data_IF_270350408599
#
_entry.id   IF_270350408599
#
_cell.length_a   1.000
_cell.length_b   1.000
_cell.length_c   1.000
_cell.angle_alpha   90.00
_cell.angle_beta   90.00
_cell.angle_gamma   90.00
#
_symmetry.space_group_name_H-M   'P 1'
#
loop_
_entity.id
_entity.type
_entity.pdbx_description
1 polymer ?
#
# COMPACT_ATOMS: atom_id res chain seq x y z
N UNK A 1 -7.63 29.48 12.90
CA UNK A 1 -7.22 28.94 13.68
C UNK A 1 -7.79 27.40 14.17
N UNK A 2 -6.81 26.65 14.46
CA UNK A 2 -7.30 24.65 15.07
C UNK A 2 -6.64 24.39 14.43
N UNK A 3 -6.42 23.16 13.04
CA UNK A 3 -6.77 22.13 11.97
C UNK A 3 -6.12 23.01 10.83
N UNK A 4 -5.09 22.62 10.01
CA UNK A 4 -4.49 22.62 8.60
C UNK A 4 -5.56 21.93 7.97
N UNK A 5 -5.50 22.58 6.78
CA UNK A 5 -7.28 22.48 5.70
C UNK A 5 -7.37 20.66 5.55
N UNK A 6 -5.98 20.37 4.82
CA UNK A 6 -5.76 18.44 4.30
C UNK A 6 -5.99 17.91 5.68
N UNK A 7 -5.85 18.28 7.01
CA UNK A 7 -6.02 17.20 7.74
C UNK A 7 -7.65 16.99 7.98
N UNK A 8 -7.96 17.97 8.18
CA UNK A 8 -9.55 18.07 8.34
C UNK A 8 -10.21 17.28 7.19
N UNK A 9 -9.83 17.65 6.09
CA UNK A 9 -10.22 17.11 4.82
C UNK A 9 -10.05 15.70 4.45
N UNK A 10 -9.01 14.98 4.95
CA UNK A 10 -8.45 13.85 5.29
C UNK A 10 -9.44 13.16 6.42
N UNK A 11 -9.65 14.04 7.49
CA UNK A 11 -10.29 13.09 8.60
C UNK A 11 -11.86 13.10 8.03
N UNK A 12 -12.42 13.81 6.84
CA UNK A 12 -13.86 13.91 6.69
C UNK A 12 -13.74 12.95 5.83
N UNK A 13 -12.80 12.71 4.86
CA UNK A 13 -12.72 11.67 4.22
C UNK A 13 -12.84 9.81 5.02
N UNK A 14 -12.22 10.06 5.44
CA UNK A 14 -11.86 8.87 6.67
C UNK A 14 -13.47 8.41 6.94
N UNK A 15 -14.00 9.39 7.09
CA UNK A 15 -15.42 8.90 8.50
C UNK A 15 -15.96 8.71 7.29
N UNK A 16 -16.13 9.76 6.13
CA UNK A 16 -17.18 9.06 5.07
C UNK A 16 -17.36 7.43 4.48
N UNK A 17 -15.83 7.54 4.35
CA UNK A 17 -15.75 5.62 3.62
C UNK A 17 -16.06 4.44 4.77
N UNK A 18 -15.84 5.01 6.15
CA UNK A 18 -15.66 4.20 7.32
C UNK A 18 -17.31 4.04 7.57
N UNK A 19 -18.06 4.92 7.62
CA UNK A 19 -19.33 4.84 8.00
C UNK A 19 -20.53 4.49 6.60
N UNK A 20 -20.05 4.38 5.46
CA UNK A 20 -20.32 3.55 4.45
C UNK A 20 -20.29 2.22 4.37
N UNK A 21 -18.82 2.00 4.62
CA UNK A 21 -18.24 0.07 4.97
C UNK A 21 -19.19 -0.21 5.96
N UNK A 22 -19.38 0.78 7.24
CA UNK A 22 -19.95 -0.14 8.22
C UNK A 22 -21.65 -0.26 8.18
N UNK A 23 -22.23 0.44 7.10
CA UNK A 23 -23.63 0.42 6.98
C UNK A 23 -24.17 -0.23 5.76
N UNK A 24 -23.18 -0.63 5.32
CA UNK A 24 -23.06 -2.19 4.28
C UNK A 24 -22.36 -3.46 5.09
N UNK A 25 -22.26 -3.70 6.34
CA UNK A 25 -22.03 -4.43 7.40
C UNK A 25 -20.25 -5.28 7.19
N UNK A 26 -19.75 -4.03 6.17
CA UNK A 26 -17.70 -4.87 6.48
C UNK A 26 -17.42 -3.96 7.49
N UNK A 27 -16.07 -4.42 7.87
CA UNK A 27 -15.42 -4.65 9.24
C UNK A 27 -13.97 -4.20 8.70
N UNK A 28 -13.23 -3.57 9.37
CA UNK A 28 -11.67 -3.34 9.01
C UNK A 28 -10.66 -3.97 10.38
N UNK A 29 -9.85 -4.21 9.43
CA UNK A 29 -8.63 -4.99 10.37
C UNK A 29 -8.00 -3.62 10.98
N UNK A 30 -7.55 -4.03 11.89
CA UNK A 30 -7.00 -2.63 13.18
C UNK A 30 -5.28 -3.04 12.79
N UNK A 31 -5.17 -4.13 12.73
CA UNK A 31 -3.66 -4.39 12.32
C UNK A 31 -3.29 -4.23 10.78
N UNK A 32 -4.03 -4.36 10.10
CA UNK A 32 -4.11 -3.93 8.49
C UNK A 32 -4.43 -2.14 8.29
N UNK A 33 -5.03 -2.04 8.62
CA UNK A 33 -5.25 -0.45 8.58
C UNK A 33 -4.67 0.64 8.60
N UNK A 34 -4.38 1.47 7.81
CA UNK A 34 -3.23 2.55 6.86
C UNK A 34 -3.71 4.19 7.07
N UNK A 35 -4.09 4.49 8.31
CA UNK A 35 -4.87 5.85 8.25
C UNK A 35 -3.64 6.80 9.02
N UNK A 36 -4.17 8.12 8.60
CA UNK A 36 -2.92 9.12 8.74
C UNK A 36 -1.59 8.71 9.02
N UNK A 37 -1.24 8.22 7.92
CA UNK A 37 0.44 8.05 7.34
C UNK A 37 0.54 8.88 6.23
N UNK A 38 1.60 9.09 6.39
CA UNK A 38 2.69 10.33 5.42
C UNK A 38 2.82 9.06 4.13
N UNK A 39 2.73 8.09 4.25
CA UNK A 39 2.93 6.91 2.89
C UNK A 39 2.00 5.55 3.35
N UNK A 40 2.09 5.34 2.39
CA UNK A 40 0.96 4.02 2.50
C UNK A 40 1.01 3.43 1.27
N UNK A 41 1.28 1.52 1.54
CA UNK A 41 1.47 0.73 0.36
C UNK A 41 0.00 0.41 0.42
N UNK A 42 -0.27 0.74 -1.18
CA UNK A 42 -1.46 0.36 -2.24
C UNK A 42 -1.39 -0.69 -3.19
N UNK A 43 -1.56 -1.61 -3.03
CA UNK A 43 -1.77 -2.36 -4.32
C UNK A 43 -0.06 -3.14 -4.20
N UNK A 44 0.32 -3.07 -3.85
CA UNK A 44 1.92 -3.58 -3.42
C UNK A 44 2.91 -2.35 -3.85
N UNK A 45 2.42 -1.18 -3.78
CA UNK A 45 3.36 0.06 -4.33
C UNK A 45 3.34 1.08 -3.11
N UNK A 46 4.42 1.69 -2.76
CA UNK A 46 4.25 2.63 -1.68
C UNK A 46 4.32 3.95 -2.45
N UNK A 47 2.60 4.61 -1.49
CA UNK A 47 2.48 5.89 -2.65
C UNK A 47 3.06 6.74 -1.07
N UNK A 48 3.74 8.13 -1.83
CA UNK A 48 4.23 9.09 -0.80
C UNK A 48 3.71 10.35 -1.27
N UNK A 49 3.89 11.62 -1.11
CA UNK A 49 3.52 12.79 -1.64
C UNK A 49 4.28 13.07 -2.67
N UNK A 50 5.52 12.40 -2.92
CA UNK A 50 6.19 12.71 -4.34
C UNK A 50 5.81 11.69 -5.11
N UNK A 51 5.03 10.80 -4.79
CA UNK A 51 4.65 9.79 -6.17
C UNK A 51 4.56 8.31 -5.32
N UNK A 52 4.86 7.30 -6.77
CA UNK A 52 4.84 5.94 -6.15
C UNK A 52 6.05 5.59 -6.53
N UNK A 53 6.31 4.89 -5.26
CA UNK A 53 7.31 4.11 -5.23
C UNK A 53 7.68 2.02 -5.12
N UNK A 54 8.58 1.89 -5.70
CA UNK A 54 8.06 0.32 -5.30
C UNK A 54 8.09 -0.01 -4.20
N UNK A 55 7.61 -1.28 -3.64
CA UNK A 55 7.30 -1.77 -1.85
C UNK A 55 8.91 -2.01 -1.44
N UNK A 56 9.29 -1.56 -0.62
CA UNK A 56 10.61 -2.42 -0.07
C UNK A 56 10.65 -3.74 -0.23
N UNK A 57 9.64 -4.57 0.16
CA UNK A 57 9.73 -5.99 0.21
C UNK A 57 9.66 -6.58 -2.00
N UNK A 58 9.49 -5.73 -2.26
CA UNK A 58 9.50 -6.03 -3.52
C UNK A 58 11.14 -5.90 -4.48
N UNK A 59 11.73 -4.73 -3.43
CA UNK A 59 13.28 -4.37 -3.94
C UNK A 59 14.25 -5.32 -3.26
N UNK A 60 13.63 -5.65 -2.32
CA UNK A 60 14.53 -6.90 -1.82
C UNK A 60 14.37 -8.27 -1.91
N UNK A 61 13.39 -8.69 -2.75
CA UNK A 61 12.92 -9.69 -3.54
C UNK A 61 13.76 -10.00 -4.85
N UNK A 62 13.92 -8.67 -5.66
CA UNK A 62 14.86 -8.74 -6.36
C UNK A 62 16.05 -8.84 -6.18
N UNK A 63 16.78 -7.57 -5.22
CA UNK A 63 18.15 -7.81 -5.19
C UNK A 63 19.00 -9.21 -4.26
N UNK A 64 17.72 -10.05 -3.46
CA UNK A 64 18.37 -11.37 -3.05
C UNK A 64 18.02 -12.63 -4.22
N UNK A 65 17.64 -12.37 -5.27
CA UNK A 65 16.72 -13.49 -5.76
C UNK A 65 18.24 -14.32 -6.63
N UNK A 66 18.25 -15.83 -5.63
CA UNK A 66 19.27 -16.87 -6.21
C UNK A 66 19.42 -17.02 -7.54
N UNK A 67 20.54 -17.41 -7.89
CA UNK A 67 21.04 -17.75 -9.25
C UNK A 67 20.15 -17.88 -10.39
N UNK A 68 19.76 -17.83 -11.17
CA UNK A 68 18.70 -19.05 -11.79
C UNK A 68 18.92 -19.62 -12.63
N UNK A 69 19.24 -21.14 -12.30
CA UNK A 69 19.56 -22.12 -12.44
C UNK A 69 18.43 -23.58 -13.30
N UNK A 70 17.54 -22.96 -13.57
CA UNK A 70 16.65 -23.45 -13.96
C UNK A 70 15.22 -22.70 -14.95
N UNK A 71 14.91 -23.06 -16.46
CA UNK A 71 13.13 -22.36 -16.68
C UNK A 71 12.60 -22.33 -16.01
N UNK A 72 12.20 -22.89 -14.50
CA UNK A 72 11.22 -22.51 -14.01
C UNK A 72 11.55 -21.22 -12.92
N UNK A 73 12.52 -21.08 -12.44
CA UNK A 73 13.30 -19.74 -12.07
C UNK A 73 13.05 -18.59 -12.60
N UNK A 74 13.48 -18.59 -14.27
CA UNK A 74 13.56 -17.91 -15.12
C UNK A 74 12.30 -17.32 -15.27
N UNK A 75 11.34 -18.04 -15.53
CA UNK A 75 9.63 -17.47 -15.47
C UNK A 75 9.36 -17.17 -14.25
N UNK A 76 9.76 -17.48 -13.47
CA UNK A 76 9.24 -16.82 -11.83
C UNK A 76 9.80 -15.73 -12.05
N UNK A 77 11.01 -15.25 -11.88
CA UNK A 77 11.25 -13.91 -12.13
C UNK A 77 11.25 -12.93 -12.80
N UNK A 78 10.71 -13.70 -14.38
CA UNK A 78 9.75 -12.60 -15.25
C UNK A 78 8.51 -12.32 -14.92
N UNK A 79 7.59 -13.42 -14.27
CA UNK A 79 6.65 -12.77 -13.53
C UNK A 79 6.48 -12.02 -12.57
N UNK A 80 7.87 -12.19 -11.80
CA UNK A 80 7.62 -10.94 -10.75
C UNK A 80 8.26 -9.42 -11.06
N UNK A 81 8.76 -9.43 -12.31
CA UNK A 81 9.25 -7.94 -12.46
C UNK A 81 8.01 -7.30 -14.12
N UNK A 82 7.09 -8.19 -14.32
CA UNK A 82 6.23 -7.74 -15.23
C UNK A 82 4.65 -7.04 -13.72
#
# INVERSE_FOLDING_TARGET
>A
PGIRRFIWEHAQDVHRVMHRIKCAGGTFSATKGQICRPDVVIVGQRCTPEGRLPETKKIDKILNWPVLTSVKDVRGFLGLCG
#
